data_IF_598545937740
#
_entry.id   IF_598545937740
#
_cell.length_a   1.000
_cell.length_b   1.000
_cell.length_c   1.000
_cell.angle_alpha   90.00
_cell.angle_beta   90.00
_cell.angle_gamma   90.00
#
_symmetry.space_group_name_H-M   'P 1'
#
loop_
_entity.id
_entity.type
_entity.pdbx_description
1 polymer ?
#
# COMPACT_ATOMS: atom_id res chain seq x y z
N UNK A 1 12.36 62.68 29.25
CA UNK A 1 12.67 61.56 30.01
C UNK A 1 14.08 61.42 30.16
N UNK A 2 14.17 61.62 31.76
CA UNK A 2 16.03 61.78 32.38
C UNK A 2 16.79 60.27 31.54
N UNK A 3 17.42 60.73 31.51
CA UNK A 3 18.54 58.92 31.14
C UNK A 3 18.65 58.47 32.63
N UNK A 4 18.63 57.39 32.67
CA UNK A 4 19.19 56.56 33.72
C UNK A 4 20.69 57.05 34.32
N UNK A 5 21.28 57.01 35.31
CA UNK A 5 22.73 57.31 35.84
C UNK A 5 23.76 55.90 35.24
N UNK A 6 23.16 54.82 34.86
CA UNK A 6 23.70 54.08 34.59
C UNK A 6 24.71 53.93 33.03
N UNK A 7 26.21 53.56 32.96
CA UNK A 7 26.57 53.63 32.08
C UNK A 7 26.25 53.14 30.65
N UNK A 8 25.70 53.93 29.53
CA UNK A 8 25.70 53.70 27.84
C UNK A 8 26.32 52.17 27.56
N UNK A 9 24.73 51.76 26.82
CA UNK A 9 24.97 49.98 26.55
C UNK A 9 26.01 50.16 25.03
N UNK A 10 26.76 49.50 24.91
CA UNK A 10 27.32 49.97 23.50
C UNK A 10 26.81 49.22 22.40
N UNK A 11 26.35 49.32 21.64
CA UNK A 11 25.14 48.35 20.30
C UNK A 11 25.74 47.40 19.61
N UNK A 12 27.16 47.15 19.74
CA UNK A 12 28.08 46.56 19.58
C UNK A 12 28.67 45.26 20.47
N UNK A 13 28.11 45.65 21.35
CA UNK A 13 28.21 44.48 23.00
C UNK A 13 26.57 43.63 23.07
N UNK A 14 25.84 44.35 22.51
CA UNK A 14 24.43 43.72 22.65
C UNK A 14 24.45 42.44 21.82
N UNK A 15 23.92 41.07 21.69
CA UNK A 15 23.77 40.03 20.99
C UNK A 15 22.37 40.62 19.95
N UNK A 16 23.17 40.69 18.53
CA UNK A 16 22.62 41.05 17.32
C UNK A 16 21.06 40.54 17.33
N UNK A 17 20.78 39.87 17.77
CA UNK A 17 19.38 39.00 18.39
C UNK A 17 18.42 39.60 19.13
N UNK A 18 19.29 40.38 20.06
CA UNK A 18 18.74 41.53 21.44
C UNK A 18 18.24 42.74 20.73
N UNK A 19 18.26 42.72 19.60
CA UNK A 19 18.67 44.71 19.36
C UNK A 19 18.02 44.50 17.63
N UNK A 20 17.23 45.19 17.68
CA UNK A 20 16.38 45.67 16.38
C UNK A 20 16.92 46.94 15.82
N UNK A 21 17.89 47.27 15.12
CA UNK A 21 17.98 48.13 14.07
C UNK A 21 17.59 48.45 12.56
N UNK A 22 16.89 47.17 12.03
CA UNK A 22 16.16 47.27 10.94
C UNK A 22 15.72 48.56 10.37
N UNK A 23 16.09 48.92 9.30
CA UNK A 23 15.21 50.18 8.41
C UNK A 23 13.42 50.20 8.32
N UNK A 24 13.02 50.97 8.41
CA UNK A 24 11.22 50.87 8.80
C UNK A 24 10.97 51.09 9.72
N UNK A 25 11.45 49.40 10.50
CA UNK A 25 10.97 49.37 11.65
C UNK A 25 11.05 50.61 13.12
N UNK A 26 10.79 50.24 13.93
CA UNK A 26 10.66 50.48 15.25
C UNK A 26 11.95 50.17 16.07
N UNK A 27 12.75 50.98 15.98
CA UNK A 27 14.12 50.36 16.50
C UNK A 27 13.86 49.96 18.42
N UNK A 28 14.07 48.74 19.03
CA UNK A 28 13.98 47.82 19.87
C UNK A 28 15.56 47.29 20.56
N UNK A 29 14.62 47.05 22.00
CA UNK A 29 15.95 46.14 22.62
C UNK A 29 15.56 45.40 23.50
N UNK A 30 15.88 44.06 23.48
CA UNK A 30 15.83 43.58 24.87
C UNK A 30 16.46 43.94 26.07
N UNK A 31 14.92 44.28 26.94
CA UNK A 31 16.13 45.12 28.21
C UNK A 31 16.87 43.99 28.88
N UNK A 32 18.42 44.49 29.68
CA UNK A 32 18.97 43.57 29.70
C UNK A 32 18.62 43.10 31.44
N UNK A 33 18.09 44.17 32.32
CA UNK A 33 17.67 43.78 33.38
C UNK A 33 16.02 42.80 33.42
N UNK A 34 14.99 42.68 32.61
CA UNK A 34 13.83 42.12 32.66
C UNK A 34 13.55 41.56 31.37
N UNK A 35 14.34 41.14 30.68
CA UNK A 35 14.51 39.79 29.15
C UNK A 35 13.30 40.60 28.52
N UNK A 36 12.99 41.72 28.38
CA UNK A 36 11.56 42.17 27.99
C UNK A 36 11.84 43.28 26.43
N UNK A 37 11.13 42.57 25.73
CA UNK A 37 11.23 43.80 24.36
C UNK A 37 10.76 45.27 24.88
N UNK A 38 11.62 46.10 24.42
CA UNK A 38 10.89 47.58 24.39
C UNK A 38 11.60 48.29 23.54
N UNK A 39 10.99 48.92 23.23
CA UNK A 39 11.27 50.00 22.06
C UNK A 39 12.35 51.34 22.55
N UNK A 40 13.26 51.80 21.47
CA UNK A 40 13.92 52.67 21.96
C UNK A 40 13.34 54.09 21.69
N UNK A 41 13.63 55.29 22.71
CA UNK A 41 13.21 56.59 22.68
C UNK A 41 14.86 57.53 22.64
N UNK A 42 15.13 57.96 21.79
CA UNK A 42 16.09 58.85 21.37
C UNK A 42 17.35 58.30 21.82
N UNK A 43 17.83 56.87 21.41
CA UNK A 43 19.02 56.04 22.02
C UNK A 43 18.50 55.59 23.41
N UNK A 44 17.45 55.66 23.96
CA UNK A 44 17.38 55.04 25.31
C UNK A 44 16.05 53.93 25.68
N UNK A 45 16.27 53.02 26.49
CA UNK A 45 15.18 52.40 26.52
C UNK A 45 14.07 52.99 27.04
N UNK A 46 12.95 52.32 26.17
CA UNK A 46 11.57 53.19 26.97
C UNK A 46 11.78 53.11 28.38
N UNK A 47 10.73 53.93 28.95
CA UNK A 47 10.65 53.84 30.26
C UNK A 47 9.63 52.87 30.40
N UNK A 48 10.15 51.13 31.40
CA UNK A 48 8.92 50.26 31.58
C UNK A 48 9.09 49.76 33.19
N UNK A 49 8.11 48.83 33.44
CA UNK A 49 8.10 48.37 35.08
C UNK A 49 8.22 46.71 34.47
N UNK A 50 8.87 46.42 35.81
CA UNK A 50 9.23 44.71 35.56
C UNK A 50 7.67 43.90 35.39
N UNK A 51 7.20 43.05 35.57
CA UNK A 51 6.19 42.56 35.59
C UNK A 51 5.59 42.12 36.34
N UNK A 52 3.92 42.24 37.11
CA UNK A 52 3.65 42.45 37.76
C UNK A 52 3.48 40.78 38.71
N UNK A 53 3.64 39.99 38.33
CA UNK A 53 3.35 38.34 38.76
C UNK A 53 4.85 38.35 39.56
N UNK A 54 6.15 39.08 38.87
CA UNK A 54 7.39 38.64 39.77
C UNK A 54 7.10 39.52 41.13
N UNK A 55 6.40 41.08 41.24
CA UNK A 55 6.62 41.79 42.47
C UNK A 55 5.61 42.07 43.42
N UNK A 56 4.44 41.10 42.93
CA UNK A 56 3.28 40.90 44.18
C UNK A 56 2.67 42.18 44.25
N UNK A 57 2.47 43.43 43.64
CA UNK A 57 1.75 44.77 43.62
C UNK A 57 2.02 45.40 42.48
N UNK A 58 2.20 47.03 42.75
CA UNK A 58 2.42 48.12 41.78
C UNK A 58 3.78 47.86 41.37
N UNK A 59 4.16 47.29 40.07
CA UNK A 59 5.64 46.69 39.54
C UNK A 59 5.93 48.20 39.38
N UNK A 60 7.49 47.83 40.80
CA UNK A 60 8.88 48.91 40.20
C UNK A 60 8.59 48.93 38.83
N UNK A 61 9.82 50.54 38.84
CA UNK A 61 10.01 50.85 37.24
C UNK A 61 10.99 49.80 37.25
N UNK A 62 11.55 48.85 36.17
CA UNK A 62 12.45 48.24 35.81
C UNK A 62 14.59 49.22 35.91
N UNK A 63 15.21 48.49 36.64
CA UNK A 63 16.39 49.32 36.50
C UNK A 63 17.30 49.71 35.70
N UNK A 64 17.14 49.03 34.57
CA UNK A 64 17.31 49.16 32.80
C UNK A 64 16.46 50.22 32.38
N UNK A 65 15.30 50.99 32.35
CA UNK A 65 14.37 51.41 32.08
C UNK A 65 15.00 53.00 31.77
N UNK A 66 14.87 53.75 30.78
CA UNK A 66 15.95 54.98 30.29
C UNK A 66 17.15 54.91 30.07
N UNK A 67 17.84 53.47 30.17
CA UNK A 67 19.24 53.14 29.61
C UNK A 67 19.42 53.71 28.31
N UNK A 68 20.73 54.60 28.33
CA UNK A 68 21.41 55.01 27.10
C UNK A 68 21.94 53.90 26.34
N UNK A 69 21.89 54.28 25.44
CA UNK A 69 22.42 53.01 24.36
C UNK A 69 23.41 54.16 24.00
N UNK A 70 24.90 53.34 23.51
CA UNK A 70 25.55 54.21 22.74
C UNK A 70 25.45 53.26 21.08
N UNK A 71 25.27 53.90 20.34
CA UNK A 71 25.16 53.25 18.58
C UNK A 71 26.50 53.81 17.32
N UNK A 72 27.30 53.15 18.46
CA UNK A 72 28.81 52.66 17.95
C UNK A 72 28.57 51.51 16.58
N UNK A 73 27.75 51.29 16.44
CA UNK A 73 27.35 50.11 14.90
C UNK A 73 26.73 50.64 13.70
N UNK A 74 27.19 51.07 12.74
CA UNK A 74 26.07 51.05 11.87
C UNK A 74 24.74 49.70 11.19
N UNK A 75 23.99 50.18 10.85
CA UNK A 75 22.49 49.55 10.12
C UNK A 75 23.67 48.33 9.87
N UNK A 76 23.87 48.55 8.47
CA UNK A 76 24.72 47.39 7.82
C UNK A 76 25.52 46.58 8.67
N UNK A 77 26.29 47.19 9.78
CA UNK A 77 27.09 46.35 10.18
C UNK A 77 26.43 45.51 11.49
N UNK A 78 25.03 46.31 11.86
CA UNK A 78 24.49 44.98 12.91
C UNK A 78 23.91 43.77 11.74
N UNK A 79 23.14 44.53 10.32
CA UNK A 79 22.63 43.32 9.51
C UNK A 79 23.99 42.30 9.16
N UNK A 80 24.68 42.54 9.18
CA UNK A 80 25.97 41.47 8.96
C UNK A 80 26.24 40.89 10.44
N UNK A 81 26.26 41.28 11.00
CA UNK A 81 26.15 40.73 12.62
C UNK A 81 25.22 39.66 12.52
N UNK A 82 24.41 39.81 12.33
CA UNK A 82 22.29 39.08 12.56
C UNK A 82 22.94 37.92 11.64
N UNK A 83 23.42 37.87 10.12
CA UNK A 83 23.44 37.15 9.52
C UNK A 83 24.36 36.17 9.71
N UNK A 84 25.44 36.42 9.69
CA UNK A 84 26.81 35.94 10.65
C UNK A 84 26.24 34.93 11.66
N UNK A 85 25.28 35.44 12.57
CA UNK A 85 24.94 34.84 13.90
C UNK A 85 23.81 33.93 13.49
N UNK A 86 22.80 34.16 11.79
CA UNK A 86 22.25 33.25 11.88
C UNK A 86 22.65 32.06 10.92
N UNK A 87 23.95 32.63 10.42
CA UNK A 87 25.14 31.53 9.56
C UNK A 87 25.19 30.21 10.72
N UNK A 88 25.88 31.10 11.56
CA UNK A 88 26.39 29.77 13.08
C UNK A 88 24.89 29.29 13.47
N UNK A 89 23.86 29.62 13.49
CA UNK A 89 22.51 28.89 14.50
C UNK A 89 21.95 27.79 13.40
N UNK A 90 22.21 28.11 12.24
CA UNK A 90 21.89 27.32 10.66
C UNK A 90 22.89 26.04 10.53
N UNK A 91 24.14 26.91 10.85
CA UNK A 91 25.04 25.55 10.89
C UNK A 91 24.89 24.54 11.85
N UNK A 92 24.43 25.15 13.21
CA UNK A 92 24.07 24.01 14.22
C UNK A 92 22.64 23.10 13.89
N UNK A 93 22.08 23.91 13.30
CA UNK A 93 20.26 23.15 12.68
C UNK A 93 20.27 22.67 11.12
N UNK A 94 21.44 22.11 10.97
CA UNK A 94 21.55 21.33 9.68
C UNK A 94 20.77 19.90 10.30
N UNK A 95 19.83 20.11 10.60
CA UNK A 95 18.84 18.31 11.12
C UNK A 95 18.98 17.83 9.67
N UNK A 96 20.38 16.93 9.23
CA UNK A 96 20.55 16.14 9.07
C UNK A 96 20.20 15.08 9.71
N UNK A 97 19.11 14.80 10.22
CA UNK A 97 18.47 13.10 10.45
C UNK A 97 18.99 12.65 10.08
N UNK A 98 20.29 11.86 10.33
CA UNK A 98 20.82 10.51 10.17
C UNK A 98 19.90 9.99 10.70
N UNK A 99 18.89 9.40 10.09
CA UNK A 99 17.77 8.30 10.21
C UNK A 99 18.66 6.48 9.80
N UNK A 100 18.66 6.41 11.16
CA UNK A 100 19.03 4.46 10.80
C UNK A 100 18.60 4.32 9.72
N UNK A 101 19.09 3.73 8.80
CA UNK A 101 17.98 3.22 7.21
C UNK A 101 17.20 2.07 7.50
N UNK A 102 16.04 2.82 7.03
CA UNK A 102 14.71 2.26 7.46
C UNK A 102 15.06 0.90 7.38
N UNK A 103 14.99 0.01 7.85
CA UNK A 103 14.79 -1.57 7.44
C UNK A 103 14.38 -1.53 6.17
N UNK A 104 14.68 -2.16 5.31
CA UNK A 104 13.59 -2.40 4.16
C UNK A 104 12.60 -3.05 4.37
N UNK A 105 11.32 -2.45 4.28
CA UNK A 105 9.76 -3.10 4.41
C UNK A 105 10.32 -4.69 4.57
N UNK A 106 9.88 -5.69 5.27
CA UNK A 106 9.97 -7.20 4.58
C UNK A 106 9.41 -7.41 3.68
N UNK A 107 9.95 -8.27 3.03
CA UNK A 107 8.99 -8.78 1.21
C UNK A 107 7.89 -9.36 1.35
N UNK A 108 7.06 -8.83 0.80
CA UNK A 108 5.37 -9.05 1.52
C UNK A 108 5.48 -10.93 1.56
N UNK A 109 4.70 -11.47 1.94
CA UNK A 109 4.73 -12.85 1.92
C UNK A 109 4.35 -13.37 0.22
N UNK A 110 3.56 -12.89 -0.03
CA UNK A 110 3.18 -13.13 -1.43
C UNK A 110 4.21 -12.97 -2.12
N UNK A 111 5.40 -12.20 -2.05
CA UNK A 111 6.09 -11.85 -3.04
C UNK A 111 7.60 -12.71 -2.59
N UNK A 112 7.20 -13.77 -0.86
CA UNK A 112 8.54 -14.31 -0.77
C UNK A 112 8.16 -15.79 -1.59
N UNK A 113 6.53 -15.97 -1.35
CA UNK A 113 6.34 -16.86 -2.74
C UNK A 113 7.02 -16.99 -3.97
N UNK A 114 7.02 -15.88 -4.52
CA UNK A 114 8.01 -15.52 -5.85
C UNK A 114 9.55 -15.13 -5.42
N UNK A 115 9.86 -15.35 -4.35
CA UNK A 115 11.57 -15.03 -4.44
C UNK A 115 12.29 -16.23 -4.18
N UNK A 116 12.00 -17.52 -3.80
CA UNK A 116 13.13 -18.62 -3.41
C UNK A 116 13.95 -19.25 -5.14
N UNK A 117 14.88 -18.66 -5.12
CA UNK A 117 15.98 -19.31 -6.51
C UNK A 117 14.93 -19.15 -7.85
N UNK A 118 15.01 -18.46 -8.26
CA UNK A 118 13.21 -17.70 -9.07
C UNK A 118 13.46 -18.24 -10.68
N UNK A 119 13.88 -19.32 -10.77
CA UNK A 119 13.63 -20.49 -12.18
C UNK A 119 13.13 -21.99 -11.80
N UNK A 120 13.81 -22.29 -10.80
CA UNK A 120 13.45 -23.73 -10.58
C UNK A 120 11.58 -24.03 -9.99
N UNK A 121 11.40 -24.73 -10.45
CA UNK A 121 9.55 -25.13 -9.69
C UNK A 121 9.95 -25.53 -8.18
N UNK A 122 9.20 -25.18 -7.57
CA UNK A 122 9.05 -25.50 -5.61
C UNK A 122 9.74 -27.36 -5.34
N UNK A 123 8.81 -28.04 -6.56
CA UNK A 123 8.98 -28.89 -6.82
C UNK A 123 9.99 -29.95 -6.85
N UNK A 124 10.60 -29.26 -7.65
CA UNK A 124 12.37 -29.73 -8.19
C UNK A 124 13.32 -29.39 -6.74
N UNK A 125 12.98 -28.90 -5.87
CA UNK A 125 13.83 -28.13 -4.56
C UNK A 125 13.52 -29.35 -3.45
N UNK A 126 12.01 -29.82 -3.96
CA UNK A 126 11.23 -30.17 -2.38
C UNK A 126 11.96 -31.79 -2.73
N UNK A 127 12.29 -32.82 -3.93
CA UNK A 127 12.41 -33.70 -3.78
C UNK A 127 13.99 -34.31 -3.88
N UNK A 128 14.93 -33.68 -3.73
CA UNK A 128 16.76 -34.13 -2.97
C UNK A 128 16.17 -33.87 -1.54
N UNK A 129 15.38 -32.97 -1.09
CA UNK A 129 15.26 -33.47 0.28
C UNK A 129 14.29 -34.23 1.16
N UNK A 130 13.49 -34.95 -0.04
CA UNK A 130 12.84 -35.69 0.22
C UNK A 130 13.44 -37.34 0.17
N UNK A 131 14.65 -37.39 -0.92
CA UNK A 131 15.33 -38.34 -1.19
C UNK A 131 16.40 -38.45 0.38
N UNK A 132 16.68 -37.22 0.53
CA UNK A 132 17.78 -37.11 2.38
C UNK A 132 16.89 -37.77 3.21
N UNK A 133 15.42 -37.11 3.52
CA UNK A 133 15.24 -37.52 4.41
C UNK A 133 14.61 -38.84 4.43
N UNK A 134 14.39 -39.71 3.13
CA UNK A 134 14.28 -41.07 3.58
C UNK A 134 15.64 -41.83 4.09
N UNK A 135 16.26 -41.28 3.34
CA UNK A 135 17.98 -42.10 3.34
C UNK A 135 18.19 -41.96 4.96
N UNK A 136 18.27 -40.38 5.43
CA UNK A 136 18.21 -40.73 7.36
C UNK A 136 17.02 -41.71 7.72
N UNK A 137 16.06 -41.73 7.63
CA UNK A 137 15.18 -42.54 8.43
C UNK A 137 16.00 -44.13 8.20
N UNK A 138 16.21 -44.88 6.89
CA UNK A 138 17.28 -46.03 6.44
C UNK A 138 18.53 -45.91 7.32
N UNK A 139 19.08 -44.97 6.86
CA UNK A 139 20.76 -45.14 7.74
C UNK A 139 20.12 -45.05 9.50
N UNK A 140 19.46 -44.76 9.88
CA UNK A 140 19.04 -44.52 11.56
C UNK A 140 18.07 -46.06 11.50
N UNK A 141 17.17 -46.56 10.86
CA UNK A 141 16.84 -48.30 11.17
C UNK A 141 17.80 -48.96 11.10
N UNK A 142 18.89 -49.26 10.06
CA UNK A 142 20.11 -49.61 10.04
C UNK A 142 21.38 -49.77 11.10
N UNK A 143 21.17 -48.37 12.00
CA UNK A 143 22.44 -48.35 12.93
C UNK A 143 21.97 -48.40 14.16
N UNK A 144 20.70 -48.02 14.47
CA UNK A 144 19.46 -48.61 15.89
C UNK A 144 19.57 -49.85 15.96
N UNK A 145 19.96 -50.71 17.28
CA UNK A 145 19.57 -51.72 17.67
C UNK A 145 18.48 -51.86 18.16
N UNK A 146 17.44 -50.98 18.76
CA UNK A 146 16.13 -51.03 19.10
C UNK A 146 15.54 -50.93 17.92
N UNK A 147 15.68 -49.92 16.81
CA UNK A 147 14.87 -50.12 15.75
C UNK A 147 15.05 -51.47 14.24
N UNK A 148 16.04 -51.78 14.61
CA UNK A 148 16.84 -52.91 13.86
C UNK A 148 16.02 -54.39 14.41
N UNK A 149 15.97 -54.17 15.53
CA UNK A 149 14.56 -55.41 16.48
C UNK A 149 13.78 -55.09 16.05
N UNK A 150 12.71 -54.41 15.47
CA UNK A 150 11.53 -53.70 15.10
C UNK A 150 10.69 -53.14 16.11
N UNK A 151 11.90 -52.52 17.38
CA UNK A 151 11.05 -51.45 17.62
C UNK A 151 11.20 -50.27 17.67
N UNK A 152 10.64 -48.79 18.02
CA UNK A 152 10.79 -47.59 17.70
C UNK A 152 11.09 -46.86 18.71
N UNK A 153 12.48 -46.04 18.34
CA UNK A 153 12.93 -44.96 19.66
C UNK A 153 12.67 -43.47 18.84
N UNK A 154 12.39 -42.22 20.18
CA UNK A 154 12.57 -41.18 19.62
C UNK A 154 12.68 -40.51 18.56
N UNK A 155 14.22 -40.69 18.61
CA UNK A 155 14.56 -40.20 17.24
C UNK A 155 14.24 -40.84 15.83
N UNK A 156 14.10 -42.10 15.88
CA UNK A 156 13.74 -42.51 14.18
C UNK A 156 12.40 -42.22 14.60
N UNK A 157 11.54 -42.02 15.27
CA UNK A 157 9.77 -41.29 15.45
C UNK A 157 10.13 -39.95 14.86
N UNK A 158 10.71 -39.35 15.12
CA UNK A 158 11.18 -37.76 14.68
C UNK A 158 11.90 -37.64 13.11
N UNK A 159 12.39 -38.75 13.13
CA UNK A 159 12.95 -38.57 11.12
C UNK A 159 11.72 -39.25 10.28
N UNK A 160 10.93 -39.97 10.95
CA UNK A 160 9.63 -40.64 9.92
C UNK A 160 9.03 -39.44 10.18
N UNK A 161 8.55 -38.87 10.47
CA UNK A 161 7.87 -37.38 11.37
C UNK A 161 8.55 -36.09 9.83
N UNK A 162 9.49 -36.34 10.17
CA UNK A 162 10.42 -34.99 9.01
C UNK A 162 9.87 -35.72 7.93
N UNK A 163 10.14 -37.16 7.23
CA UNK A 163 10.10 -37.38 6.00
C UNK A 163 8.66 -37.57 5.33
N UNK A 164 7.60 -37.94 6.01
CA UNK A 164 6.28 -37.16 6.10
C UNK A 164 5.93 -36.08 5.92
N UNK A 165 6.36 -34.88 6.71
CA UNK A 165 6.18 -33.85 6.36
C UNK A 165 6.77 -33.15 5.09
N UNK A 166 7.87 -33.95 4.88
CA UNK A 166 8.71 -33.52 3.29
C UNK A 166 7.84 -34.18 2.05
N UNK A 167 7.75 -35.72 2.27
CA UNK A 167 6.35 -35.77 1.23
C UNK A 167 5.25 -35.09 1.12
N UNK A 168 4.68 -34.65 2.48
CA UNK A 168 3.68 -33.63 2.22
C UNK A 168 3.74 -32.62 1.33
N UNK A 169 4.01 -32.20 1.81
CA UNK A 169 5.27 -30.73 1.13
C UNK A 169 5.63 -30.79 -0.61
N UNK A 170 6.12 -32.08 -1.12
CA UNK A 170 6.15 -32.62 -2.25
C UNK A 170 4.69 -32.92 -2.70
N UNK A 171 4.12 -33.69 -2.24
CA UNK A 171 2.46 -33.76 -2.61
C UNK A 171 1.42 -32.46 -3.13
N UNK A 172 1.74 -31.35 -2.43
CA UNK A 172 1.18 -30.29 -2.40
C UNK A 172 1.88 -29.25 -3.63
N UNK A 173 3.11 -29.19 -3.07
CA UNK A 173 4.26 -28.75 -5.04
C UNK A 173 3.54 -29.57 -6.12
N UNK A 174 3.06 -30.77 -6.11
CA UNK A 174 2.74 -31.51 -7.26
C UNK A 174 1.01 -31.22 -7.40
N UNK A 175 0.23 -31.30 -6.64
CA UNK A 175 -0.90 -30.50 -7.29
C UNK A 175 -1.16 -28.87 -7.26
N UNK A 176 -0.21 -28.26 -6.69
CA UNK A 176 -0.15 -26.47 -7.18
C UNK A 176 0.84 -26.80 -8.27
N UNK A 177 1.19 -27.38 -9.18
CA UNK A 177 2.13 -27.33 -10.97
C UNK A 177 0.77 -28.12 -11.60
N UNK A 178 -0.06 -28.99 -11.22
CA UNK A 178 -1.26 -29.66 -11.86
C UNK A 178 -1.81 -28.60 -11.96
N UNK A 179 -2.73 -27.65 -11.02
CA UNK A 179 -3.23 -26.47 -11.10
C UNK A 179 -3.00 -25.30 -11.69
N UNK A 180 -1.53 -24.72 -11.77
CA UNK A 180 -1.10 -23.88 -12.72
C UNK A 180 -1.05 -24.46 -13.93
N UNK A 181 -0.92 -25.81 -14.31
CA UNK A 181 -1.17 -26.20 -15.68
C UNK A 181 -2.36 -25.93 -16.71
N UNK A 182 -3.67 -26.31 -15.42
CA UNK A 182 -4.91 -26.39 -15.73
C UNK A 182 -5.37 -25.23 -16.25
N UNK A 183 -5.00 -24.37 -15.06
CA UNK A 183 -5.26 -22.67 -15.15
C UNK A 183 -4.83 -21.80 -16.59
N UNK A 184 -3.10 -22.25 -16.84
CA UNK A 184 -2.46 -21.61 -18.35
C UNK A 184 -3.30 -22.62 -19.47
N UNK A 185 -3.65 -23.72 -19.31
CA UNK A 185 -4.50 -24.24 -20.58
C UNK A 185 -6.13 -23.49 -20.38
N UNK A 186 -6.75 -23.60 -19.49
CA UNK A 186 -7.89 -22.51 -19.70
C UNK A 186 -7.51 -21.27 -20.19
N UNK A 187 -6.84 -20.26 -19.70
CA UNK A 187 -6.49 -19.17 -20.35
C UNK A 187 -6.23 -19.30 -21.63
N UNK A 188 -5.04 -19.91 -22.14
CA UNK A 188 -4.73 -20.22 -23.45
C UNK A 188 -6.33 -20.19 -24.15
N UNK A 189 -6.89 -21.63 -23.80
CA UNK A 189 -8.53 -21.88 -24.34
C UNK A 189 -9.04 -20.68 -24.83
N UNK A 190 -9.55 -19.91 -23.53
CA UNK A 190 -10.18 -18.58 -23.57
C UNK A 190 -10.16 -17.76 -25.01
N UNK A 191 -8.63 -17.45 -24.53
CA UNK A 191 -7.92 -16.34 -25.83
C UNK A 191 -8.24 -16.83 -27.07
N UNK A 192 -7.63 -18.45 -27.46
CA UNK A 192 -8.64 -18.98 -28.77
C UNK A 192 -10.02 -18.78 -28.83
N UNK A 193 -11.20 -19.01 -27.99
CA UNK A 193 -11.96 -18.90 -28.11
C UNK A 193 -12.91 -17.40 -28.19
N UNK A 194 -12.33 -16.22 -28.04
CA UNK A 194 -12.33 -14.82 -28.28
C UNK A 194 -12.19 -14.46 -29.29
N UNK A 195 -10.68 -15.29 -29.98
CA UNK A 195 -10.41 -15.07 -31.04
C UNK A 195 -11.02 -15.34 -32.53
N UNK A 196 -11.70 -16.57 -32.04
CA UNK A 196 -12.49 -16.83 -32.43
C UNK A 196 -14.29 -16.59 -33.13
N UNK A 197 -14.53 -16.51 -31.99
CA UNK A 197 -15.50 -15.43 -31.36
C UNK A 197 -15.61 -13.63 -32.11
N UNK A 198 -14.60 -13.05 -31.91
CA UNK A 198 -13.92 -12.32 -32.85
C UNK A 198 -14.06 -12.15 -34.30
N UNK A 199 -13.41 -13.36 -35.05
CA UNK A 199 -13.60 -13.51 -36.25
C UNK A 199 -15.00 -14.04 -37.07
N UNK A 200 -15.71 -14.73 -35.91
CA UNK A 200 -17.07 -15.03 -36.67
C UNK A 200 -18.21 -13.47 -36.30
N UNK A 201 -18.14 -13.01 -35.75
CA UNK A 201 -18.71 -11.77 -35.01
C UNK A 201 -19.43 -10.88 -36.42
N UNK A 202 -18.59 -10.25 -37.18
CA UNK A 202 -18.88 -9.77 -38.44
C UNK A 202 -20.47 -10.68 -38.95
N UNK A 203 -20.27 -11.39 -38.91
CA UNK A 203 -21.20 -12.90 -40.10
C UNK A 203 -22.52 -12.66 -39.27
N UNK A 204 -22.20 -12.99 -38.29
CA UNK A 204 -23.92 -13.10 -37.01
C UNK A 204 -24.20 -12.19 -37.33
N UNK A 205 -23.77 -11.04 -37.31
CA UNK A 205 -24.47 -9.23 -37.45
C UNK A 205 -24.69 -8.94 -38.60
N UNK A 206 -24.33 -9.61 -39.86
CA UNK A 206 -25.17 -9.47 -40.86
C UNK A 206 -26.27 -10.35 -41.26
N UNK A 207 -25.74 -11.94 -40.97
CA UNK A 207 -27.43 -12.84 -40.54
C UNK A 207 -28.23 -12.30 -39.64
N UNK A 208 -27.82 -11.79 -38.84
CA UNK A 208 -29.08 -10.93 -37.82
C UNK A 208 -29.79 -9.96 -38.46
N UNK A 209 -28.96 -9.48 -39.47
CA UNK A 209 -29.31 -7.72 -39.85
C UNK A 209 -30.39 -8.48 -40.87
N UNK A 210 -29.85 -9.40 -41.95
CA UNK A 210 -31.00 -10.22 -43.03
C UNK A 210 -32.51 -10.26 -42.29
N UNK A 211 -32.18 -11.33 -41.21
CA UNK A 211 -33.15 -11.60 -40.72
C UNK A 211 -33.87 -10.42 -39.96
N UNK A 212 -33.41 -9.72 -39.85
CA UNK A 212 -34.62 -8.47 -39.19
C UNK A 212 -35.33 -7.63 -40.45
N UNK A 213 -34.32 -7.69 -41.81
CA UNK A 213 -35.53 -6.92 -42.83
C UNK A 213 -36.03 -8.28 -43.56
N UNK A 214 -36.18 -9.23 -43.19
CA UNK A 214 -37.22 -10.17 -43.61
C UNK A 214 -39.07 -8.98 -43.69
N UNK A 215 -39.40 -9.28 -45.13
CA UNK A 215 -40.31 -8.52 -45.23
C UNK A 215 -41.44 -9.59 -44.58
N UNK A 216 -42.53 -8.92 -43.64
CA UNK A 216 -44.11 -9.68 -43.33
C UNK A 216 -44.55 -9.77 -44.72
N UNK A 217 -44.89 -11.70 -45.01
CA UNK A 217 -45.06 -11.60 -46.77
C UNK A 217 -46.79 -11.12 -46.27
N UNK A 218 -47.30 -10.63 -47.73
CA UNK A 218 -48.61 -9.63 -47.71
C UNK A 218 -49.23 -10.80 -47.32
N UNK A 219 -50.53 -10.56 -46.51
CA UNK A 219 -51.41 -11.14 -45.36
C UNK A 219 -52.14 -11.96 -46.77
N UNK A 220 -52.39 -13.28 -46.78
CA UNK A 220 -53.36 -13.92 -47.52
C UNK A 220 -54.70 -13.53 -47.15
N UNK A 221 -55.57 -13.26 -47.82
CA UNK A 221 -57.12 -12.58 -47.96
C UNK A 221 -57.93 -13.28 -47.64
N UNK A 222 -57.67 -13.18 -45.64
CA UNK A 222 -58.69 -13.73 -45.21
C UNK A 222 -59.24 -12.86 -44.24
N UNK A 223 -60.89 -12.55 -44.04
CA UNK A 223 -61.17 -11.69 -43.57
C UNK A 223 -61.18 -10.73 -42.49
N UNK A 224 -61.79 -8.96 -41.93
CA UNK A 224 -60.73 -8.55 -41.31
C UNK A 224 -61.05 -8.88 -39.41
N UNK A 225 -60.02 -9.05 -38.95
CA UNK A 225 -59.66 -9.70 -37.66
C UNK A 225 -58.80 -8.72 -37.26
N UNK A 226 -58.39 -7.67 -36.32
CA UNK A 226 -58.03 -6.83 -35.46
C UNK A 226 -56.17 -7.25 -35.36
N UNK A 227 -55.66 -5.84 -35.35
CA UNK A 227 -54.95 -5.62 -35.03
C UNK A 227 -54.17 -6.38 -33.57
N UNK A 228 -53.57 -8.18 -34.04
CA UNK A 228 -52.81 -8.39 -32.53
C UNK A 228 -51.16 -8.66 -33.30
N UNK A 229 -50.32 -8.22 -32.82
CA UNK A 229 -49.19 -9.06 -33.02
C UNK A 229 -49.23 -10.53 -32.89
N UNK A 230 -48.43 -11.16 -33.74
CA UNK A 230 -48.75 -12.53 -33.46
C UNK A 230 -47.56 -12.88 -32.21
N UNK A 231 -48.83 -13.50 -31.00
CA UNK A 231 -47.77 -13.67 -29.92
C UNK A 231 -47.74 -15.16 -30.16
N UNK A 232 -46.48 -15.53 -30.43
CA UNK A 232 -45.86 -16.91 -30.35
C UNK A 232 -46.50 -17.22 -29.14
N UNK A 233 -47.32 -18.49 -29.38
CA UNK A 233 -47.35 -19.07 -27.87
C UNK A 233 -46.51 -19.55 -26.96
N UNK A 234 -46.37 -18.72 -25.49
CA UNK A 234 -45.07 -19.17 -25.17
C UNK A 234 -45.70 -20.47 -23.97
N UNK A 235 -47.04 -21.03 -23.93
CA UNK A 235 -46.98 -22.05 -23.20
C UNK A 235 -47.63 -23.02 -24.60
N UNK A 236 -47.20 -24.40 -24.36
CA UNK A 236 -47.85 -25.09 -25.11
C UNK A 236 -49.28 -25.72 -24.93
N UNK A 237 -50.01 -25.54 -26.52
CA UNK A 237 -51.44 -25.74 -26.79
C UNK A 237 -51.98 -27.04 -26.01
N UNK A 238 -50.94 -28.13 -25.93
CA UNK A 238 -51.31 -29.44 -25.47
C UNK A 238 -50.11 -29.26 -24.20
N UNK A 239 -49.80 -29.09 -23.32
CA UNK A 239 -49.20 -29.71 -21.97
C UNK A 239 -49.32 -31.27 -22.02
N UNK A 240 -50.03 -32.16 -22.19
CA UNK A 240 -49.66 -33.65 -21.74
C UNK A 240 -49.12 -34.10 -23.27
N UNK A 241 -49.15 -33.18 -24.19
CA UNK A 241 -48.19 -33.97 -25.26
C UNK A 241 -47.04 -33.47 -24.91
N UNK A 242 -46.83 -32.53 -24.73
CA UNK A 242 -45.14 -31.42 -24.37
C UNK A 242 -44.72 -32.08 -23.61
N UNK A 243 -45.65 -32.30 -22.32
CA UNK A 243 -44.56 -33.57 -21.56
C UNK A 243 -43.96 -34.67 -21.22
N UNK A 244 -45.13 -35.25 -22.49
CA UNK A 244 -44.53 -36.70 -22.91
C UNK A 244 -43.45 -36.43 -23.74
N UNK A 245 -43.42 -35.55 -24.82
CA UNK A 245 -42.40 -35.25 -25.41
C UNK A 245 -41.24 -34.44 -24.92
N UNK A 246 -40.89 -33.85 -23.89
CA UNK A 246 -40.35 -33.66 -22.52
C UNK A 246 -39.25 -34.77 -22.02
N UNK A 247 -40.41 -35.86 -21.14
CA UNK A 247 -39.94 -36.79 -21.13
C UNK A 247 -38.84 -37.90 -21.73
N UNK A 248 -39.73 -38.37 -23.11
CA UNK A 248 -38.92 -38.95 -24.11
C UNK A 248 -37.87 -38.25 -24.45
N UNK A 249 -37.37 -37.04 -24.70
CA UNK A 249 -35.80 -36.24 -24.94
C UNK A 249 -35.34 -36.49 -23.62
N UNK A 250 -35.75 -36.25 -22.40
CA UNK A 250 -35.00 -36.37 -21.59
C UNK A 250 -34.15 -38.30 -21.22
N UNK A 251 -35.21 -38.65 -21.56
CA UNK A 251 -34.79 -40.37 -22.08
C UNK A 251 -33.59 -40.49 -22.98
N UNK A 252 -33.86 -40.44 -24.12
CA UNK A 252 -32.68 -39.90 -24.96
C UNK A 252 -31.34 -39.30 -24.81
N UNK A 253 -31.20 -38.67 -23.73
CA UNK A 253 -30.14 -37.73 -23.44
C UNK A 253 -29.85 -38.72 -22.45
N UNK A 254 -30.32 -39.27 -21.62
CA UNK A 254 -29.73 -40.20 -20.85
C UNK A 254 -29.21 -41.02 -21.25
N UNK A 255 -29.37 -41.93 -22.06
CA UNK A 255 -28.94 -42.74 -22.97
C UNK A 255 -28.13 -42.60 -23.35
N UNK A 256 -27.97 -41.65 -24.29
CA UNK A 256 -26.61 -40.59 -24.85
C UNK A 256 -25.58 -40.54 -23.34
N UNK A 257 -25.94 -39.83 -22.67
CA UNK A 257 -24.84 -39.97 -21.67
C UNK A 257 -24.24 -41.39 -21.31
N UNK A 258 -24.95 -42.27 -20.97
CA UNK A 258 -24.75 -43.68 -20.58
C UNK A 258 -23.98 -44.12 -21.91
N UNK A 259 -24.30 -43.84 -23.28
CA UNK A 259 -23.52 -44.61 -23.74
C UNK A 259 -21.94 -43.79 -24.21
N UNK A 260 -22.09 -42.67 -24.37
CA UNK A 260 -20.78 -41.78 -23.92
C UNK A 260 -19.75 -41.68 -23.01
N UNK A 261 -19.96 -43.02 -21.85
CA UNK A 261 -19.85 -43.15 -20.66
C UNK A 261 -19.46 -44.61 -20.63
N UNK A 262 -19.42 -45.31 -21.55
CA UNK A 262 -19.54 -46.94 -21.40
C UNK A 262 -17.38 -46.86 -22.27
N UNK A 263 -16.83 -46.95 -21.78
CA UNK A 263 -15.00 -46.98 -22.51
C UNK A 263 -14.99 -48.41 -23.48
N UNK A 264 -14.53 -47.66 -24.63
CA UNK A 264 -14.11 -48.91 -25.51
C UNK A 264 -12.77 -49.69 -24.87
#
# INVERSE_FOLDING_TARGET
MRPSRRPALKASEIPPQNLNLREGERQSIVCPDCDSWHPLYRKMIKTHHLDREVCGGRAPRCPGSAQLIDMDISVEQWGERMLAADSTATGRRSARQHYKPLAQPPTPIYRLADRGPQGTPTLHRLLPLLEHARHAVDQHRAACSRCTAGGRCETGRALEVRAAETQASCAIAREQLKHQERQRGGRAAARKREAGWAAVLPAVQDADTRRAVVPVPPARTEAPAQAEVPCVPTEPYDFETFDRRQAELGKQYAQRKTTAALPA
#
